data_IF_487906851793
#
_entry.id   IF_487906851793
#
_cell.length_a   1.000
_cell.length_b   1.000
_cell.length_c   1.000
_cell.angle_alpha   90.00
_cell.angle_beta   90.00
_cell.angle_gamma   90.00
#
_symmetry.space_group_name_H-M   'P 1'
#
loop_
_entity.id
_entity.type
_entity.pdbx_description
1 polymer ?
#
# COMPACT_ATOMS: atom_id res chain seq x y z
N UNK A 1 -9.64 -44.22 45.20
CA UNK A 1 -9.50 -43.10 44.48
C UNK A 1 -7.63 -42.47 44.72
N UNK A 2 -6.96 -42.62 43.56
CA UNK A 2 -5.68 -43.14 43.59
C UNK A 2 -5.47 -41.59 43.35
N UNK A 3 -5.00 -41.00 44.59
CA UNK A 3 -4.59 -39.57 44.01
C UNK A 3 -3.17 -39.21 43.99
N UNK A 4 -2.79 -38.71 42.14
CA UNK A 4 -1.52 -38.83 41.96
C UNK A 4 -1.14 -37.44 42.02
N UNK A 5 -0.07 -37.60 43.16
CA UNK A 5 0.92 -36.60 43.05
C UNK A 5 1.49 -35.97 41.71
N UNK A 6 1.14 -34.67 41.35
CA UNK A 6 2.09 -33.51 40.50
C UNK A 6 3.51 -33.94 40.54
N UNK A 7 4.03 -34.45 39.85
CA UNK A 7 5.30 -34.48 39.77
C UNK A 7 6.21 -33.16 39.15
N UNK A 8 6.50 -32.42 40.01
CA UNK A 8 7.46 -31.00 39.65
C UNK A 8 8.37 -30.92 39.24
N UNK A 9 8.66 -31.10 37.89
CA UNK A 9 9.65 -30.72 36.52
C UNK A 9 10.70 -30.46 37.36
N UNK A 10 11.64 -30.33 38.18
CA UNK A 10 12.23 -29.50 38.20
C UNK A 10 13.70 -28.96 37.36
N UNK A 11 13.78 -29.57 36.11
CA UNK A 11 14.73 -29.60 35.05
C UNK A 11 14.22 -28.20 34.05
N UNK A 12 13.44 -27.75 34.06
CA UNK A 12 13.43 -26.45 33.15
C UNK A 12 13.68 -25.24 33.98
N UNK A 13 14.08 -24.84 34.89
CA UNK A 13 15.05 -23.73 35.35
C UNK A 13 16.00 -23.28 34.48
N UNK A 14 15.83 -21.60 34.00
CA UNK A 14 16.68 -21.27 32.99
C UNK A 14 17.75 -21.11 33.83
N UNK A 15 19.05 -21.51 32.91
CA UNK A 15 20.06 -20.76 33.67
C UNK A 15 20.49 -19.60 34.59
N UNK A 16 20.69 -19.52 35.61
CA UNK A 16 21.06 -18.48 36.11
C UNK A 16 21.72 -17.11 35.98
N UNK A 17 20.83 -16.40 35.78
CA UNK A 17 21.85 -14.86 35.23
C UNK A 17 22.39 -14.50 35.72
N UNK A 18 24.01 -14.32 36.03
CA UNK A 18 24.44 -13.10 37.05
C UNK A 18 24.13 -11.31 37.43
N UNK A 19 23.88 -11.19 37.97
CA UNK A 19 23.88 -9.28 38.16
C UNK A 19 24.64 -8.79 37.11
N UNK A 20 26.06 -9.17 36.71
CA UNK A 20 27.03 -8.61 35.63
C UNK A 20 26.08 -8.88 34.31
N UNK A 21 25.52 -10.03 33.77
CA UNK A 21 24.92 -10.23 32.34
C UNK A 21 23.63 -9.03 32.08
N UNK A 22 23.04 -9.34 33.63
CA UNK A 22 21.99 -8.10 33.48
C UNK A 22 22.22 -6.95 33.54
N UNK A 23 23.28 -6.46 33.96
CA UNK A 23 23.92 -4.88 33.43
C UNK A 23 24.34 -4.70 32.34
N UNK A 24 24.64 -5.40 31.61
CA UNK A 24 25.05 -5.42 30.37
C UNK A 24 23.77 -5.66 29.14
N UNK A 25 22.76 -6.28 29.42
CA UNK A 25 21.74 -6.53 28.79
C UNK A 25 20.85 -5.06 28.27
N UNK A 26 20.97 -4.55 29.77
CA UNK A 26 20.42 -3.03 30.46
C UNK A 26 21.05 -1.85 29.27
N UNK A 27 22.10 -2.12 29.21
CA UNK A 27 23.34 -1.15 28.59
C UNK A 27 22.94 -1.60 27.09
N UNK A 28 22.79 -2.62 26.54
CA UNK A 28 22.81 -3.19 25.03
C UNK A 28 21.42 -2.57 24.65
N UNK A 29 20.44 -2.71 25.65
CA UNK A 29 18.85 -2.11 25.44
C UNK A 29 18.83 -1.04 25.42
N UNK A 30 19.59 -0.14 26.03
CA UNK A 30 19.52 1.48 26.29
C UNK A 30 19.96 2.09 24.49
N UNK A 31 21.01 1.66 24.79
CA UNK A 31 22.02 1.99 23.04
C UNK A 31 21.22 1.02 21.63
N UNK A 32 21.15 0.12 21.52
CA UNK A 32 20.20 -0.83 20.77
C UNK A 32 19.18 -0.64 20.39
N UNK A 33 18.33 0.24 21.32
CA UNK A 33 16.46 0.41 21.25
C UNK A 33 16.35 1.52 19.91
N UNK A 34 17.32 2.54 20.17
CA UNK A 34 17.16 4.03 19.45
C UNK A 34 17.79 3.32 17.87
N UNK A 35 18.89 2.99 17.35
CA UNK A 35 19.23 2.31 16.23
C UNK A 35 18.11 1.42 15.97
N UNK A 36 17.28 0.62 16.67
CA UNK A 36 16.73 -0.13 15.66
C UNK A 36 15.32 0.79 15.25
N UNK A 37 15.19 1.75 16.29
CA UNK A 37 13.83 2.83 15.95
C UNK A 37 14.15 3.55 14.60
N UNK A 38 15.87 4.13 14.84
CA UNK A 38 16.00 5.19 13.76
C UNK A 38 16.04 3.76 12.25
N UNK A 39 16.61 2.69 12.45
CA UNK A 39 16.30 2.30 11.01
C UNK A 39 14.98 1.74 10.54
N UNK A 40 13.69 1.41 11.47
CA UNK A 40 12.66 1.45 11.34
C UNK A 40 11.71 2.54 10.39
N UNK A 41 12.34 3.86 11.20
CA UNK A 41 12.05 4.96 10.78
C UNK A 41 12.23 4.79 9.36
N UNK A 42 13.12 4.89 9.08
CA UNK A 42 14.09 5.38 7.98
C UNK A 42 12.75 4.15 6.56
N UNK A 43 12.70 2.87 7.44
CA UNK A 43 11.87 2.28 6.26
C UNK A 43 11.15 2.33 6.35
N UNK A 44 9.87 3.56 6.94
CA UNK A 44 8.98 3.27 7.26
C UNK A 44 8.65 4.72 6.27
N UNK A 45 9.32 5.63 6.40
CA UNK A 45 9.62 6.89 5.18
C UNK A 45 9.86 6.09 3.60
N UNK A 46 11.08 5.47 3.51
CA UNK A 46 10.73 4.77 2.22
C UNK A 46 9.84 4.35 1.51
N UNK A 47 9.17 3.39 2.37
CA UNK A 47 7.67 2.52 2.37
C UNK A 47 6.77 3.49 1.34
N UNK A 48 6.76 4.85 2.47
CA UNK A 48 5.64 5.73 2.58
C UNK A 48 5.88 6.51 1.23
N UNK A 49 7.25 6.26 1.06
CA UNK A 49 7.15 7.38 -0.28
C UNK A 49 7.44 6.30 -1.22
N UNK A 50 7.69 5.05 -1.35
CA UNK A 50 7.60 4.28 -2.36
C UNK A 50 6.04 4.30 -2.71
N UNK A 51 5.02 4.25 -1.84
CA UNK A 51 3.88 4.17 -1.90
C UNK A 51 3.48 5.34 -2.60
N UNK A 52 3.88 6.95 -2.30
CA UNK A 52 3.23 7.84 -2.67
C UNK A 52 3.56 8.16 -4.23
N UNK A 53 4.88 7.59 -4.61
CA UNK A 53 5.46 7.56 -6.50
C UNK A 53 4.81 6.83 -6.87
N UNK A 54 4.38 5.68 -6.32
CA UNK A 54 3.53 4.64 -7.31
C UNK A 54 2.15 4.85 -7.61
N UNK A 55 1.51 5.59 -6.46
CA UNK A 55 -0.02 6.07 -6.81
C UNK A 55 0.25 7.65 -7.69
N UNK A 56 0.92 7.86 -7.44
CA UNK A 56 1.69 9.24 -8.41
C UNK A 56 1.78 9.06 -10.01
N UNK A 57 2.29 7.46 -10.15
CA UNK A 57 2.68 7.46 -11.46
C UNK A 57 1.78 6.65 -11.80
N UNK A 58 0.74 5.87 -11.12
CA UNK A 58 -0.46 5.08 -11.60
C UNK A 58 -1.13 6.18 -12.04
N UNK A 59 -1.62 7.25 -11.27
CA UNK A 59 -2.52 8.03 -11.35
C UNK A 59 -2.03 9.05 -13.13
N UNK A 60 -0.97 9.27 -12.99
CA UNK A 60 -0.37 10.01 -14.42
C UNK A 60 -0.47 8.95 -15.32
N UNK A 61 -0.68 7.93 -15.59
CA UNK A 61 -0.91 6.48 -16.30
C UNK A 61 -2.48 6.55 -17.04
N UNK A 62 -3.35 6.58 -15.80
CA UNK A 62 -4.55 6.70 -15.59
C UNK A 62 -4.74 7.57 -16.64
N UNK A 63 -4.56 8.81 -16.05
CA UNK A 63 -4.68 9.93 -16.69
C UNK A 63 -4.34 10.24 -18.47
N UNK A 64 -3.75 10.01 -19.00
CA UNK A 64 -2.79 9.62 -20.18
C UNK A 64 -3.81 9.07 -21.14
N UNK A 65 -4.67 8.07 -20.27
CA UNK A 65 -5.74 7.47 -21.42
C UNK A 65 -7.32 7.67 -21.34
N UNK A 66 -6.91 8.49 -22.63
CA UNK A 66 -8.18 9.53 -22.43
C UNK A 66 -9.36 8.34 -23.09
N UNK A 67 -10.55 8.42 -22.32
CA UNK A 67 -11.29 7.30 -23.00
C UNK A 67 -12.70 8.38 -23.10
N UNK A 68 -12.31 9.38 -24.40
CA UNK A 68 -13.45 10.18 -24.87
C UNK A 68 -14.26 9.19 -26.31
N UNK A 69 -15.84 8.88 -26.24
CA UNK A 69 -16.30 8.65 -27.04
C UNK A 69 -16.85 9.98 -27.80
N UNK A 70 -16.75 10.04 -28.55
CA UNK A 70 -17.42 11.49 -29.62
C UNK A 70 -18.69 10.84 -30.01
N UNK A 71 -19.93 12.18 -29.80
CA UNK A 71 -21.45 11.56 -30.54
C UNK A 71 -21.54 12.34 -30.86
N UNK A 72 -22.15 12.27 -32.52
CA UNK A 72 -22.12 13.09 -33.25
C UNK A 72 -24.07 13.25 -33.34
N UNK A 73 -24.60 14.26 -32.99
CA UNK A 73 -26.21 14.34 -33.52
C UNK A 73 -26.13 15.35 -35.15
N UNK A 74 -26.74 14.51 -35.85
CA UNK A 74 -27.52 15.13 -37.06
C UNK A 74 -28.64 16.20 -36.98
N UNK A 75 -29.21 17.55 -37.06
CA UNK A 75 -29.75 18.30 -36.83
C UNK A 75 -30.54 18.41 -38.33
N UNK A 76 -31.99 18.24 -38.32
CA UNK A 76 -32.83 18.62 -39.97
C UNK A 76 -32.57 20.06 -39.75
N UNK A 77 -32.92 21.48 -40.84
CA UNK A 77 -33.04 22.74 -41.16
C UNK A 77 -34.47 23.27 -40.04
N UNK A 78 -35.47 22.42 -39.43
CA UNK A 78 -36.33 22.65 -38.79
C UNK A 78 -35.73 22.36 -37.33
N UNK A 79 -34.81 21.60 -36.45
CA UNK A 79 -34.21 21.34 -35.36
C UNK A 79 -34.46 20.25 -35.19
N UNK A 80 -34.83 19.15 -35.69
CA UNK A 80 -35.31 17.88 -35.66
C UNK A 80 -33.71 17.31 -35.21
N UNK A 81 -33.61 16.41 -34.64
CA UNK A 81 -32.65 15.24 -34.42
C UNK A 81 -32.98 14.18 -35.67
N UNK A 82 -32.11 13.72 -36.11
CA UNK A 82 -32.33 12.80 -37.44
C UNK A 82 -31.13 11.52 -36.65
N UNK A 83 -30.16 11.19 -36.15
CA UNK A 83 -29.94 9.89 -35.67
C UNK A 83 -28.32 10.84 -34.47
N UNK A 84 -28.16 9.74 -33.67
CA UNK A 84 -27.12 9.69 -32.88
C UNK A 84 -26.14 8.31 -33.32
N UNK A 85 -24.74 8.61 -33.61
CA UNK A 85 -23.76 7.61 -33.95
C UNK A 85 -22.52 8.08 -33.29
N UNK A 86 -21.83 7.09 -32.21
CA UNK A 86 -20.71 7.54 -31.91
C UNK A 86 -19.41 7.88 -33.29
N UNK A 87 -19.08 9.31 -33.24
CA UNK A 87 -18.27 9.46 -33.90
C UNK A 87 -16.82 8.68 -33.86
N UNK A 88 -17.03 8.30 -35.36
CA UNK A 88 -16.13 7.70 -35.99
C UNK A 88 -14.48 8.70 -36.22
N UNK A 89 -13.39 8.24 -35.57
CA UNK A 89 -12.25 8.95 -35.56
C UNK A 89 -12.06 10.11 -36.68
N UNK A 90 -12.33 10.53 -37.68
CA UNK A 90 -12.86 10.96 -39.26
C UNK A 90 -13.57 11.44 -39.89
N UNK A 91 -14.67 11.76 -38.56
CA UNK A 91 -16.18 12.78 -39.20
C UNK A 91 -16.11 13.87 -39.67
N UNK A 92 -15.80 14.15 -40.82
CA UNK A 92 -15.79 15.37 -41.66
C UNK A 92 -17.13 15.64 -41.62
N UNK A 93 -17.84 17.10 -41.44
CA UNK A 93 -18.85 17.48 -41.62
C UNK A 93 -19.62 17.52 -43.04
N UNK A 94 -18.81 16.66 -43.83
CA UNK A 94 -18.94 17.21 -45.39
C UNK A 94 -19.73 15.34 -45.59
N UNK A 95 -19.59 14.23 -44.98
CA UNK A 95 -19.74 13.74 -44.98
C UNK A 95 -21.53 12.95 -44.94
N UNK A 96 -21.59 14.36 -44.35
CA UNK A 96 -23.30 14.53 -44.45
C UNK A 96 -24.48 14.63 -45.38
#
# INVERSE_FOLDING_TARGET
MLFKRPVHRYGKTPEPVTPYQKAAQLWDERIGSSRLQARNWRLMALGCLALATGLSGGLVWQSMQSRVVPYVVEVDGFGETRAVAPAIRNYEPSDA
#
